data_IF_635471686091
#
_entry.id   IF_635471686091
#
_cell.length_a   1.000
_cell.length_b   1.000
_cell.length_c   1.000
_cell.angle_alpha   90.00
_cell.angle_beta   90.00
_cell.angle_gamma   90.00
#
_symmetry.space_group_name_H-M   'P 1'
#
loop_
_entity.id
_entity.type
_entity.pdbx_description
1 polymer ?
#
# COMPACT_ATOMS: atom_id res chain seq x y z
N UNK A 1 7.97 -14.71 8.11
CA UNK A 1 7.65 -14.04 9.64
C UNK A 1 6.82 -13.11 9.80
N UNK A 2 6.12 -12.17 10.04
CA UNK A 2 5.24 -11.20 9.99
C UNK A 2 4.03 -11.93 10.31
N UNK A 3 3.62 -12.28 8.99
CA UNK A 3 1.98 -13.09 9.16
C UNK A 3 2.42 -14.48 10.11
N UNK A 4 3.38 -15.25 10.57
CA UNK A 4 3.09 -16.37 10.98
C UNK A 4 3.15 -15.88 12.51
N UNK A 5 4.16 -15.16 12.75
CA UNK A 5 3.60 -13.76 13.90
C UNK A 5 2.25 -13.98 14.34
N UNK A 6 1.42 -12.90 13.67
CA UNK A 6 0.42 -12.37 13.51
C UNK A 6 -0.79 -13.93 14.30
N UNK A 7 -0.68 -14.69 13.02
CA UNK A 7 -1.41 -16.10 13.11
C UNK A 7 -1.00 -16.81 14.09
N UNK A 8 0.02 -16.84 15.31
CA UNK A 8 0.61 -17.65 16.36
C UNK A 8 -0.43 -16.71 17.79
N UNK A 9 -0.54 -15.31 17.54
CA UNK A 9 -1.33 -14.73 17.98
C UNK A 9 -2.60 -14.44 18.24
N UNK A 10 -3.38 -14.81 16.84
CA UNK A 10 -4.58 -14.94 16.42
C UNK A 10 -5.44 -15.90 16.84
N UNK A 11 -4.41 -17.42 16.63
CA UNK A 11 -5.19 -18.79 16.06
C UNK A 11 -4.25 -19.60 17.23
N UNK A 12 -4.61 -19.24 18.94
CA UNK A 12 -3.73 -20.11 19.91
C UNK A 12 -4.67 -21.52 20.01
N UNK A 13 -3.81 -22.53 19.96
CA UNK A 13 -4.04 -24.20 19.89
C UNK A 13 -5.09 -24.35 20.86
N UNK A 14 -6.32 -24.97 20.76
CA UNK A 14 -7.26 -25.39 21.92
C UNK A 14 -7.21 -26.55 21.86
N UNK A 15 -8.04 -27.59 22.80
CA UNK A 15 -7.92 -28.71 23.22
C UNK A 15 -7.22 -29.59 22.15
N UNK A 16 -7.72 -30.50 21.46
CA UNK A 16 -7.60 -31.21 20.36
C UNK A 16 -6.55 -30.67 19.06
N UNK A 17 -6.47 -29.31 18.96
CA UNK A 17 -5.21 -28.54 18.38
C UNK A 17 -3.91 -28.65 18.69
N UNK A 18 -4.36 -28.95 20.17
CA UNK A 18 -2.93 -29.12 20.70
C UNK A 18 -1.89 -30.10 20.80
N UNK A 19 -0.89 -30.20 20.03
CA UNK A 19 -0.58 -31.36 19.54
C UNK A 19 1.31 -31.70 20.07
N UNK A 20 1.49 -29.94 20.50
CA UNK A 20 3.12 -30.40 21.35
C UNK A 20 2.43 -29.69 22.83
N UNK A 21 4.24 -29.34 23.21
CA UNK A 21 4.31 -28.48 24.81
C UNK A 21 4.19 -27.34 24.17
N UNK A 22 5.18 -27.04 23.17
CA UNK A 22 4.63 -25.63 22.60
C UNK A 22 2.99 -25.28 22.15
N UNK A 23 2.64 -24.14 22.86
CA UNK A 23 1.10 -23.47 22.47
C UNK A 23 0.96 -22.66 21.22
N UNK A 24 1.47 -23.53 20.19
CA UNK A 24 1.18 -23.39 18.26
C UNK A 24 0.65 -24.05 17.56
N UNK A 25 0.44 -23.61 16.69
CA UNK A 25 -0.24 -24.73 15.50
C UNK A 25 0.49 -24.30 13.86
N UNK A 26 0.74 -25.17 13.87
CA UNK A 26 0.99 -24.56 11.88
C UNK A 26 -0.30 -23.87 10.99
N UNK A 27 -0.30 -23.10 10.63
CA UNK A 27 -1.04 -22.06 9.77
C UNK A 27 -0.05 -21.68 8.35
N UNK A 28 -0.87 -21.94 7.59
CA UNK A 28 0.11 -21.89 6.18
C UNK A 28 -0.16 -20.87 5.82
N UNK A 29 0.97 -20.31 5.38
CA UNK A 29 1.09 -18.94 4.81
C UNK A 29 1.64 -18.91 3.00
N UNK A 30 0.73 -18.52 2.15
CA UNK A 30 1.16 -18.77 0.67
C UNK A 30 1.94 -17.66 0.60
N UNK A 31 2.57 -17.74 -0.50
CA UNK A 31 3.07 -16.85 -1.61
C UNK A 31 3.51 -16.79 -3.30
N UNK A 32 4.02 -15.77 -3.41
CA UNK A 32 4.23 -15.82 -4.78
C UNK A 32 5.51 -14.98 -4.89
N UNK A 33 6.64 -15.56 -5.53
CA UNK A 33 7.63 -14.80 -5.95
C UNK A 33 7.62 -13.54 -6.55
N UNK A 34 8.48 -12.61 -6.17
CA UNK A 34 7.95 -11.36 -6.06
C UNK A 34 8.03 -10.87 -7.27
N UNK A 35 8.82 -11.68 -8.71
CA UNK A 35 9.03 -11.33 -10.26
C UNK A 35 7.36 -11.23 -10.75
N UNK A 36 6.79 -12.64 -10.01
CA UNK A 36 5.33 -12.85 -10.66
C UNK A 36 4.41 -11.88 -9.94
N UNK A 37 4.92 -11.12 -9.10
CA UNK A 37 3.71 -10.40 -7.92
C UNK A 37 2.92 -9.24 -8.66
N UNK A 38 1.70 -9.41 -8.86
CA UNK A 38 1.22 -8.21 -8.97
C UNK A 38 -0.09 -8.29 -8.43
N UNK A 39 -0.23 -8.40 -6.77
CA UNK A 39 -1.11 -8.00 -6.16
C UNK A 39 -0.34 -7.39 -4.57
N UNK A 40 0.36 -7.90 -4.15
CA UNK A 40 0.95 -7.49 -2.62
C UNK A 40 2.01 -6.58 -3.02
N UNK A 41 2.92 -6.97 -3.48
CA UNK A 41 4.36 -6.05 -4.00
C UNK A 41 3.71 -5.51 -5.24
N UNK A 42 3.26 -5.79 -6.26
CA UNK A 42 2.77 -5.11 -7.43
C UNK A 42 4.39 -5.01 -8.96
N UNK A 43 4.92 -5.63 -7.98
CA UNK A 43 6.14 -6.29 -8.91
C UNK A 43 6.46 -6.77 -10.45
N UNK A 44 5.50 -7.36 -10.54
CA UNK A 44 5.10 -7.89 -12.02
C UNK A 44 6.09 -6.89 -12.90
N UNK A 45 6.52 -7.46 -13.71
CA UNK A 45 6.57 -6.73 -15.03
C UNK A 45 5.57 -5.67 -15.78
N UNK A 46 6.09 -4.96 -15.60
CA UNK A 46 4.97 -3.94 -16.47
C UNK A 46 4.79 -2.63 -17.51
N UNK A 47 5.20 -2.87 -19.01
CA UNK A 47 5.47 -1.94 -19.78
C UNK A 47 4.81 -0.76 -19.91
N UNK A 48 3.40 -0.46 -19.66
CA UNK A 48 2.63 0.73 -19.21
C UNK A 48 2.99 1.23 -18.03
N UNK A 49 2.97 0.36 -16.71
CA UNK A 49 3.17 1.11 -15.39
C UNK A 49 4.34 1.68 -15.49
N UNK A 50 5.46 0.78 -16.35
CA UNK A 50 6.98 1.68 -16.51
C UNK A 50 6.82 3.05 -17.05
N UNK A 51 6.31 3.30 -18.34
CA UNK A 51 6.01 4.23 -19.04
C UNK A 51 5.42 5.17 -18.64
N UNK A 52 4.19 5.06 -17.69
CA UNK A 52 3.62 6.43 -16.90
C UNK A 52 4.20 6.56 -15.98
N UNK A 53 4.82 5.59 -15.09
CA UNK A 53 6.21 5.91 -14.03
C UNK A 53 6.91 7.37 -14.83
N UNK A 54 7.84 6.39 -15.46
CA UNK A 54 8.48 7.77 -16.21
C UNK A 54 7.88 8.78 -16.92
N UNK A 55 7.14 8.96 -16.87
CA UNK A 55 6.47 10.44 -17.56
C UNK A 55 5.73 11.51 -16.24
N UNK A 56 5.55 10.24 -15.27
CA UNK A 56 4.95 11.17 -13.71
C UNK A 56 6.59 11.42 -13.19
N UNK A 57 7.83 11.11 -13.47
CA UNK A 57 9.07 11.06 -13.30
C UNK A 57 9.58 12.64 -13.63
N UNK A 58 9.23 12.55 -14.93
CA UNK A 58 9.34 13.49 -15.95
C UNK A 58 8.91 15.07 -16.30
N UNK A 59 7.55 14.90 -15.26
CA UNK A 59 6.84 16.10 -15.39
C UNK A 59 6.97 17.35 -14.75
N UNK A 60 7.34 18.40 -15.01
CA UNK A 60 7.81 19.88 -14.53
C UNK A 60 7.89 19.83 -13.18
N UNK A 61 6.42 19.61 -12.18
CA UNK A 61 6.29 19.29 -11.05
C UNK A 61 7.60 18.53 -10.35
N UNK A 62 7.34 17.58 -10.51
CA UNK A 62 8.73 16.08 -9.61
C UNK A 62 10.37 16.40 -10.47
N UNK A 63 9.97 17.27 -12.07
CA UNK A 63 11.82 18.04 -12.19
C UNK A 63 11.92 18.91 -10.95
N UNK A 64 10.80 20.16 -11.04
CA UNK A 64 11.19 21.05 -10.23
C UNK A 64 11.55 20.76 -8.63
N UNK A 65 10.53 20.13 -8.03
CA UNK A 65 10.90 18.97 -6.23
C UNK A 65 12.72 18.76 -6.95
N UNK A 66 13.35 17.91 -7.82
CA UNK A 66 14.40 17.16 -7.95
C UNK A 66 15.25 18.23 -7.76
N UNK A 67 14.91 19.73 -8.90
CA UNK A 67 16.14 20.79 -8.52
C UNK A 67 16.32 21.54 -7.78
N UNK A 68 14.97 21.95 -6.72
CA UNK A 68 14.86 22.64 -5.41
C UNK A 68 15.80 21.44 -4.45
N UNK A 69 15.72 20.31 -4.45
CA UNK A 69 16.37 19.28 -3.42
C UNK A 69 18.04 19.26 -3.83
N UNK A 70 18.36 19.36 -4.63
CA UNK A 70 19.71 19.44 -5.88
C UNK A 70 21.48 19.84 -4.69
N UNK A 71 21.05 20.63 -3.99
CA UNK A 71 22.09 20.55 -2.52
C UNK A 71 21.94 19.50 -1.59
N UNK A 72 20.40 19.35 -1.13
CA UNK A 72 20.44 18.28 -0.14
C UNK A 72 21.10 16.82 -0.57
N UNK A 73 20.54 16.55 -2.04
CA UNK A 73 21.11 15.43 -2.74
C UNK A 73 22.59 15.25 -2.59
N UNK A 74 23.10 16.50 -2.77
CA UNK A 74 24.54 16.58 -3.09
C UNK A 74 25.39 16.69 -1.89
N UNK A 75 24.73 17.36 -0.42
CA UNK A 75 25.42 17.10 0.89
C UNK A 75 25.33 16.12 1.18
N UNK A 76 23.89 15.07 1.15
CA UNK A 76 23.33 13.42 1.84
C UNK A 76 24.66 12.34 0.95
N UNK A 77 25.07 12.72 -0.54
CA UNK A 77 25.85 12.22 -1.33
C UNK A 77 27.03 12.13 -0.83
N UNK A 78 27.62 13.22 -0.12
CA UNK A 78 28.98 13.38 -0.14
C UNK A 78 29.08 12.95 1.60
N UNK A 79 28.15 12.97 2.19
CA UNK A 79 28.34 12.84 3.69
C UNK A 79 27.72 11.10 4.33
N UNK A 80 26.88 10.45 3.22
CA UNK A 80 26.35 9.29 3.22
C UNK A 80 27.36 7.76 2.60
N UNK A 81 28.12 8.44 1.67
CA UNK A 81 29.15 7.48 0.95
C UNK A 81 28.28 7.01 -0.64
N UNK A 82 26.58 7.00 -0.50
CA UNK A 82 26.09 6.51 -1.73
C UNK A 82 25.40 7.51 -2.63
N UNK A 83 25.59 7.29 -3.70
CA UNK A 83 24.68 8.46 -4.37
C UNK A 83 23.12 8.74 -4.49
N UNK A 84 22.75 9.88 -4.10
CA UNK A 84 21.39 10.18 -3.30
C UNK A 84 21.31 11.18 -4.57
N UNK A 85 20.18 10.57 -5.74
CA UNK A 85 19.79 11.12 -6.88
C UNK A 85 18.29 11.29 -7.19
N UNK A 86 17.30 10.84 -6.23
CA UNK A 86 15.78 10.63 -6.19
C UNK A 86 15.55 10.63 -4.76
N UNK A 87 14.00 10.54 -4.87
CA UNK A 87 13.08 10.57 -3.54
C UNK A 87 13.50 9.17 -2.92
N UNK A 88 13.50 8.40 -3.70
CA UNK A 88 13.94 6.76 -3.32
C UNK A 88 14.93 6.59 -2.89
N UNK A 89 16.11 7.29 -3.46
CA UNK A 89 17.69 7.04 -1.94
C UNK A 89 17.19 8.15 -1.07
N UNK A 90 16.47 8.45 -1.16
CA UNK A 90 16.60 9.67 0.03
C UNK A 90 15.87 9.04 1.34
N UNK A 91 14.41 8.58 0.44
CA UNK A 91 14.03 7.15 1.75
C UNK A 91 14.24 5.85 1.78
N UNK A 92 15.61 5.49 1.43
CA UNK A 92 16.26 4.17 1.99
C UNK A 92 17.38 5.29 2.97
N UNK A 93 17.88 6.29 2.64
CA UNK A 93 19.34 6.75 3.67
C UNK A 93 18.00 7.19 4.64
N UNK A 94 16.35 8.08 4.92
CA UNK A 94 16.12 8.04 5.94
C UNK A 94 15.51 6.74 6.70
N UNK A 95 15.37 5.73 6.21
CA UNK A 95 14.76 4.53 7.15
C UNK A 95 16.02 3.48 7.45
N UNK A 96 17.27 3.79 7.26
CA UNK A 96 18.55 3.65 7.72
C UNK A 96 18.42 4.24 8.97
N UNK A 97 18.39 5.92 8.92
CA UNK A 97 18.91 6.76 10.34
C UNK A 97 17.23 6.28 11.09
N UNK A 98 15.97 6.32 10.34
CA UNK A 98 15.17 5.96 11.76
C UNK A 98 15.05 4.58 12.33
N UNK A 99 15.52 3.74 11.31
CA UNK A 99 15.87 2.08 12.46
C UNK A 99 17.27 2.20 13.56
N UNK A 100 17.95 2.94 13.04
CA UNK A 100 19.46 3.22 13.86
C UNK A 100 19.28 4.03 15.37
N UNK A 101 18.12 5.07 15.19
CA UNK A 101 17.79 5.79 16.07
C UNK A 101 16.46 4.92 17.07
N UNK A 102 15.55 4.37 16.44
CA UNK A 102 14.82 3.24 16.82
C UNK A 102 15.94 2.44 18.00
N UNK A 103 16.65 1.59 17.42
CA UNK A 103 17.95 1.11 17.96
C UNK A 103 18.72 1.59 19.17
N UNK A 104 18.51 3.27 19.57
CA UNK A 104 19.15 3.91 20.04
C UNK A 104 20.49 3.62 19.54
N UNK A 105 21.07 3.34 18.48
CA UNK A 105 22.25 3.83 17.91
C UNK A 105 22.61 5.29 17.87
N UNK A 106 24.01 5.89 18.20
CA UNK A 106 24.39 7.40 17.91
C UNK A 106 24.49 7.58 16.19
N UNK A 107 23.49 8.56 16.24
CA UNK A 107 23.55 8.44 14.55
C UNK A 107 25.14 9.63 13.87
N UNK A 108 25.48 9.53 13.03
CA UNK A 108 26.59 10.93 12.56
C UNK A 108 25.74 11.81 12.68
N UNK A 109 27.18 12.78 13.35
CA UNK A 109 26.75 14.16 13.53
C UNK A 109 26.62 14.85 12.60
N UNK A 110 26.88 14.70 11.40
CA UNK A 110 26.02 15.06 10.52
C UNK A 110 24.40 15.75 9.77
N UNK A 111 24.05 14.06 11.00
CA UNK A 111 22.69 13.81 10.25
C UNK A 111 21.50 14.92 10.98
N UNK A 112 22.41 15.16 11.75
CA UNK A 112 21.50 16.52 13.14
C UNK A 112 21.16 17.86 12.15
N UNK A 113 21.63 17.96 10.85
CA UNK A 113 21.13 19.23 10.11
C UNK A 113 19.94 18.60 8.91
N UNK A 114 19.99 17.65 8.99
CA UNK A 114 18.73 17.13 7.67
C UNK A 114 17.50 15.99 8.53
N UNK A 115 18.32 14.99 9.40
CA UNK A 115 16.94 14.18 9.71
C UNK A 115 16.51 14.64 11.02
N UNK A 116 15.38 14.21 11.52
CA UNK A 116 14.30 13.52 10.09
C UNK A 116 13.49 14.96 9.95
N UNK A 117 13.80 16.15 9.80
CA UNK A 117 12.53 16.72 9.32
C UNK A 117 13.00 17.71 7.84
N UNK A 118 14.16 17.34 7.38
CA UNK A 118 14.41 17.83 6.16
C UNK A 118 14.16 16.48 4.93
N UNK A 119 14.31 15.44 5.51
CA UNK A 119 14.42 14.04 4.33
C UNK A 119 12.91 13.52 4.80
N UNK A 120 12.37 13.79 6.19
CA UNK A 120 10.85 12.81 5.68
C UNK A 120 9.76 13.45 4.96
N UNK A 121 9.40 14.89 5.05
CA UNK A 121 8.79 15.07 3.52
C UNK A 121 9.12 14.57 2.20
N UNK A 122 10.21 14.09 1.74
CA UNK A 122 11.04 13.62 0.26
C UNK A 122 10.28 12.25 0.63
N UNK A 123 10.84 11.64 1.78
CA UNK A 123 10.51 9.95 1.94
C UNK A 123 8.55 9.50 2.18
N UNK A 124 7.77 10.85 2.51
CA UNK A 124 6.21 10.65 2.22
C UNK A 124 6.16 10.87 1.11
N UNK A 125 6.86 11.81 0.21
CA UNK A 125 6.85 12.00 -0.98
C UNK A 125 7.08 10.95 -1.60
N UNK A 126 7.66 10.00 -1.65
CA UNK A 126 8.39 8.91 -2.31
C UNK A 126 7.18 8.08 -2.32
N UNK A 127 6.69 7.57 -1.11
CA UNK A 127 5.22 6.49 -1.18
C UNK A 127 4.53 7.21 -2.09
N UNK A 128 3.73 8.48 -2.05
CA UNK A 128 3.15 8.71 -2.98
C UNK A 128 3.14 8.67 -4.56
N UNK A 129 4.66 8.33 -4.91
CA UNK A 129 4.93 8.55 -6.68
C UNK A 129 4.38 7.11 -7.35
N UNK A 130 4.45 6.08 -6.28
CA UNK A 130 4.33 4.83 -6.86
C UNK A 130 2.31 4.33 -7.32
N UNK A 131 1.57 5.36 -6.91
CA UNK A 131 0.27 5.70 -6.74
C UNK A 131 -0.53 7.09 -7.39
N UNK A 132 0.40 7.97 -7.66
CA UNK A 132 0.15 9.35 -8.08
C UNK A 132 -0.79 9.58 -9.15
N UNK A 133 -1.32 8.91 -10.09
CA UNK A 133 -2.46 8.99 -10.53
C UNK A 133 -3.38 8.10 -10.91
N UNK A 134 -4.28 8.19 -11.05
CA UNK A 134 -5.21 6.94 -11.46
C UNK A 134 -4.95 5.65 -12.47
N UNK A 135 -3.74 5.98 -13.26
CA UNK A 135 -3.33 5.18 -14.17
C UNK A 135 -2.28 4.02 -13.26
N UNK A 136 -1.38 4.80 -12.55
CA UNK A 136 -0.65 3.92 -12.04
C UNK A 136 -1.32 3.16 -10.68
N UNK A 137 -2.50 3.71 -10.30
CA UNK A 137 -3.49 3.13 -9.07
C UNK A 137 -4.47 2.14 -9.70
N UNK A 138 -4.35 2.10 -10.71
CA UNK A 138 -5.11 1.18 -11.42
C UNK A 138 -4.39 -0.35 -11.49
N UNK A 139 -3.01 0.08 -11.88
CA UNK A 139 -1.97 -1.12 -12.19
C UNK A 139 -1.22 -1.54 -11.17
N UNK A 140 -0.87 -0.63 -10.24
CA UNK A 140 -0.20 -1.05 -8.70
C UNK A 140 -1.41 -1.64 -7.53
N UNK A 141 -2.29 -1.39 -7.21
CA UNK A 141 -2.82 -1.65 -6.08
C UNK A 141 -4.56 -2.25 -6.26
N UNK A 142 -4.46 -1.68 -7.62
CA UNK A 142 -6.02 -1.93 -8.29
C UNK A 142 -6.23 -3.43 -8.53
N UNK A 143 -5.20 -4.68 -8.74
CA UNK A 143 -5.56 -5.85 -8.85
C UNK A 143 -5.70 -6.36 -7.20
N UNK A 144 -4.72 -5.74 -6.49
CA UNK A 144 -5.58 -6.09 -4.63
C UNK A 144 -7.11 -5.79 -4.32
N UNK A 145 -7.54 -4.71 -4.84
CA UNK A 145 -9.13 -3.86 -4.75
C UNK A 145 -10.09 -4.95 -5.64
N UNK A 146 -9.29 -4.85 -6.42
CA UNK A 146 -10.03 -6.38 -7.55
C UNK A 146 -10.60 -7.55 -6.91
N UNK A 147 -9.11 -8.45 -6.36
CA UNK A 147 -9.05 -9.53 -5.41
C UNK A 147 -10.63 -9.59 -4.31
N UNK A 148 -10.23 -8.48 -3.61
CA UNK A 148 -11.16 -8.05 -2.10
C UNK A 148 -12.53 -7.89 -2.66
N UNK A 149 -13.02 -7.45 -3.61
CA UNK A 149 -14.29 -7.53 -4.22
C UNK A 149 -14.73 -8.71 -4.61
N UNK A 150 -13.90 -9.55 -5.25
CA UNK A 150 -14.17 -10.75 -6.02
C UNK A 150 -14.90 -11.23 -4.38
N UNK A 151 -13.78 -11.45 -3.90
CA UNK A 151 -14.37 -12.19 -2.45
C UNK A 151 -15.61 -11.82 -1.70
N UNK A 152 -15.84 -10.46 -1.58
CA UNK A 152 -16.84 -9.96 -1.17
C UNK A 152 -18.22 -10.55 -1.81
N UNK A 153 -18.08 -10.22 -3.03
CA UNK A 153 -19.33 -10.71 -4.05
C UNK A 153 -19.95 -11.92 -4.16
N UNK A 154 -18.42 -12.81 -4.12
CA UNK A 154 -18.81 -14.49 -3.82
C UNK A 154 -19.33 -15.14 -2.46
N UNK A 155 -18.83 -14.10 -1.28
CA UNK A 155 -19.06 -14.18 -0.02
C UNK A 155 -20.67 -13.82 0.16
N UNK A 156 -21.41 -12.53 -0.47
CA UNK A 156 -22.56 -11.97 -0.82
C UNK A 156 -23.52 -12.97 -1.24
N UNK A 157 -22.99 -13.47 -2.35
CA UNK A 157 -23.84 -14.73 -3.28
C UNK A 157 -23.96 -15.95 -2.75
N UNK A 158 -23.12 -16.42 -1.53
CA UNK A 158 -23.21 -17.43 -0.99
C UNK A 158 -22.11 -18.55 -2.12
N UNK A 159 -21.51 -17.88 -2.84
CA UNK A 159 -20.84 -18.82 -4.03
C UNK A 159 -19.43 -19.09 -3.64
N UNK A 160 -19.07 -18.29 -2.19
CA UNK A 160 -17.32 -18.34 -1.95
C UNK A 160 -17.27 -19.80 -1.51
N UNK A 161 -16.03 -20.42 -2.38
CA UNK A 161 -15.61 -21.95 -1.83
C UNK A 161 -14.16 -22.01 -1.92
N UNK A 162 -13.66 -22.30 -0.64
CA UNK A 162 -14.14 -22.51 0.59
C UNK A 162 -14.90 -21.18 1.10
N UNK A 163 -15.78 -21.49 2.16
CA UNK A 163 -16.72 -20.49 2.71
C UNK A 163 -16.17 -19.51 3.60
N UNK A 164 -15.08 -18.61 3.27
CA UNK A 164 -13.66 -18.12 3.90
C UNK A 164 -14.32 -16.92 4.72
N UNK A 165 -13.79 -16.42 5.91
CA UNK A 165 -14.41 -15.51 6.68
C UNK A 165 -13.06 -14.58 7.30
N UNK A 166 -12.14 -14.79 6.83
CA UNK A 166 -10.82 -13.66 6.83
C UNK A 166 -9.54 -14.28 5.87
N UNK A 167 -9.08 -13.16 4.93
CA UNK A 167 -7.91 -13.12 4.17
C UNK A 167 -7.02 -12.43 4.77
N UNK A 168 -5.80 -12.40 4.81
CA UNK A 168 -4.96 -11.53 5.82
C UNK A 168 -3.88 -11.46 4.40
N UNK A 169 -3.56 -10.59 4.54
CA UNK A 169 -2.43 -9.94 3.02
C UNK A 169 -1.28 -9.37 3.93
N UNK A 170 -0.41 -10.22 4.36
CA UNK A 170 1.07 -9.66 5.00
C UNK A 170 1.72 -8.85 3.80
N UNK A 171 2.20 -7.45 3.75
CA UNK A 171 2.72 -6.72 3.04
C UNK A 171 3.81 -5.88 3.33
N UNK A 172 3.72 -4.89 2.56
CA UNK A 172 5.05 -3.58 2.70
C UNK A 172 3.93 -2.47 3.34
N UNK A 173 4.91 -1.59 4.06
CA UNK A 173 4.40 0.10 3.81
C UNK A 173 3.65 0.79 2.92
N UNK A 174 4.94 0.41 1.48
CA UNK A 174 4.25 0.72 -0.04
C UNK A 174 2.80 0.41 -0.35
N UNK A 175 2.62 -0.86 -0.26
CA UNK A 175 1.37 -1.87 0.11
C UNK A 175 0.46 -1.25 0.14
N UNK A 176 0.63 -0.50 2.00
CA UNK A 176 -0.29 0.15 2.46
C UNK A 176 -0.59 1.61 1.92
N UNK A 177 0.26 2.09 1.72
CA UNK A 177 0.56 3.74 1.00
C UNK A 177 -0.56 3.89 0.15
N UNK A 178 -0.14 3.00 -0.79
CA UNK A 178 -0.37 2.47 -2.40
C UNK A 178 -2.11 2.02 -2.00
N UNK A 179 -2.33 1.21 -1.39
CA UNK A 179 -4.15 1.13 -0.98
C UNK A 179 -4.77 1.72 -0.57
N UNK A 180 -4.08 2.89 -0.09
CA UNK A 180 -4.88 4.01 0.73
C UNK A 180 -5.02 4.98 -0.29
N UNK A 181 -3.82 5.57 -0.85
CA UNK A 181 -3.94 6.07 -2.47
C UNK A 181 -5.09 5.63 -3.34
N UNK A 182 -4.76 4.40 -3.52
CA UNK A 182 -5.89 3.93 -4.36
C UNK A 182 -7.00 4.16 -4.01
N UNK A 183 -7.67 3.81 -2.77
CA UNK A 183 -8.94 4.27 -2.26
C UNK A 183 -9.41 5.74 -1.90
N UNK A 184 -8.75 6.69 -2.12
CA UNK A 184 -8.41 8.26 -1.82
C UNK A 184 -8.41 8.62 -0.75
N UNK A 185 -7.66 7.40 0.01
CA UNK A 185 -8.15 7.79 1.90
C UNK A 185 -6.94 8.24 2.23
N UNK A 186 -5.10 8.23 1.52
CA UNK A 186 -4.32 8.54 1.85
C UNK A 186 -4.42 10.14 2.67
N UNK A 187 -3.61 10.20 3.79
CA UNK A 187 -3.18 11.33 4.26
C UNK A 187 -1.63 10.89 4.51
N UNK A 188 -0.73 12.53 4.15
CA UNK A 188 0.14 12.32 3.95
C UNK A 188 0.98 11.21 5.10
N UNK A 189 1.44 10.45 5.06
CA UNK A 189 2.61 9.93 6.25
C UNK A 189 3.73 8.63 5.72
N UNK A 190 4.05 8.40 6.50
CA UNK A 190 5.15 7.02 6.72
C UNK A 190 4.17 5.67 6.89
N UNK A 191 3.66 4.85 6.30
CA UNK A 191 3.18 3.56 7.39
C UNK A 191 3.60 3.05 8.44
N UNK A 192 3.54 3.57 9.96
CA UNK A 192 4.75 2.62 10.71
C UNK A 192 4.44 0.67 10.26
N UNK A 193 5.29 0.30 11.25
CA UNK A 193 5.18 -1.06 11.75
C UNK A 193 4.05 -1.66 12.03
N UNK A 194 3.43 -2.78 11.37
CA UNK A 194 2.32 -3.44 11.72
C UNK A 194 1.16 -2.60 11.60
N UNK A 195 1.19 -1.51 10.58
CA UNK A 195 0.04 -1.01 10.26
C UNK A 195 -0.95 -1.90 9.47
N UNK A 196 -2.28 -1.81 9.75
CA UNK A 196 -2.95 -2.49 9.16
C UNK A 196 -4.71 -1.46 8.45
N UNK A 197 -4.86 -2.04 7.35
CA UNK A 197 -6.25 -1.67 6.77
C UNK A 197 -7.26 -2.94 6.54
N UNK A 198 -8.23 -2.79 7.31
CA UNK A 198 -9.55 -3.73 7.67
C UNK A 198 -10.51 -3.23 6.99
N UNK A 199 -10.45 -3.97 5.70
CA UNK A 199 -11.91 -3.79 5.07
C UNK A 199 -12.98 -5.32 4.79
N UNK A 200 -14.21 -4.70 5.70
CA UNK A 200 -14.54 -5.92 5.81
C UNK A 200 -16.42 -5.54 5.31
N UNK A 201 -16.89 -6.98 4.98
CA UNK A 201 -17.93 -6.98 4.24
C UNK A 201 -18.92 -7.13 5.88
N UNK A 202 -20.30 -6.55 5.83
CA UNK A 202 -20.76 -6.34 6.77
C UNK A 202 -22.45 -6.46 6.14
N UNK A 203 -23.43 -7.62 6.86
CA UNK A 203 -24.70 -7.36 6.36
C UNK A 203 -25.37 -7.40 7.30
N UNK A 204 -26.78 -6.45 7.00
CA UNK A 204 -27.62 -5.33 7.75
C UNK A 204 -29.05 -6.01 6.71
N UNK A 205 -30.17 -6.30 7.59
CA UNK A 205 -31.20 -6.39 6.86
C UNK A 205 -31.91 -7.02 5.39
N UNK A 206 -30.56 -7.97 4.94
CA UNK A 206 -30.39 -8.56 3.45
C UNK A 206 -29.43 -7.67 2.83
N UNK A 207 -28.94 -6.59 2.99
CA UNK A 207 -28.44 -5.57 2.29
C UNK A 207 -26.44 -5.99 3.01
N UNK A 208 -25.47 -6.04 1.87
CA UNK A 208 -24.39 -5.83 2.14
C UNK A 208 -23.76 -4.64 2.16
N UNK A 209 -22.86 -4.22 3.41
CA UNK A 209 -21.89 -3.44 2.72
C UNK A 209 -20.56 -3.38 3.29
N UNK A 210 -19.44 -2.14 3.01
CA UNK A 210 -18.18 -2.39 3.41
C UNK A 210 -17.72 -1.47 4.18
N UNK A 211 -17.13 -1.58 5.05
CA UNK A 211 -16.57 -0.52 5.70
C UNK A 211 -15.01 -0.87 5.60
N UNK A 212 -14.20 0.54 5.69
CA UNK A 212 -12.72 0.63 5.74
C UNK A 212 -12.10 1.08 7.06
N UNK A 213 -11.21 0.68 7.70
CA UNK A 213 -10.32 1.18 9.16
C UNK A 213 -9.30 1.06 8.68
N UNK A 214 -8.21 2.09 9.32
CA UNK A 214 -7.03 2.07 9.46
C UNK A 214 -6.44 2.08 10.65
N UNK A 215 -5.60 1.40 11.55
CA UNK A 215 -4.84 1.24 12.74
C UNK A 215 -3.63 1.32 12.03
N UNK A 216 -2.78 2.74 12.57
CA UNK A 216 -1.57 3.03 12.36
C UNK A 216 -0.56 3.40 14.15
N UNK A 217 -1.83 2.67 15.13
CA UNK A 217 -0.88 3.00 16.32
C UNK A 217 -1.48 1.83 16.79
N UNK A 218 -1.21 1.30 18.16
CA UNK A 218 -1.43 0.81 19.42
C UNK A 218 -3.20 0.75 19.63
N UNK A 219 -3.39 1.71 19.52
CA UNK A 219 -5.11 2.03 19.73
C UNK A 219 -6.09 1.25 19.04
N UNK A 220 -7.12 1.59 18.96
CA UNK A 220 -8.36 1.25 17.96
C UNK A 220 -8.18 1.76 16.72
N UNK A 221 -8.44 0.77 16.02
CA UNK A 221 -8.61 1.14 14.32
C UNK A 221 -9.73 1.88 13.75
N UNK A 222 -9.41 3.66 13.20
CA UNK A 222 -9.76 4.86 12.56
C UNK A 222 -10.91 4.05 11.43
N UNK A 223 -12.02 4.45 11.39
CA UNK A 223 -13.18 4.33 10.54
C UNK A 223 -12.63 5.21 9.48
N UNK A 224 -12.63 5.13 8.26
CA UNK A 224 -12.26 6.10 7.47
C UNK A 224 -13.92 5.68 6.37
N UNK A 225 -13.96 6.89 5.57
CA UNK A 225 -15.12 6.92 4.81
C UNK A 225 -14.79 7.32 3.67
N UNK A 226 -15.04 6.30 2.47
CA UNK A 226 -14.73 5.78 1.26
C UNK A 226 -15.55 7.55 0.03
N UNK A 227 -14.65 8.21 -0.30
CA UNK A 227 -14.92 9.86 -0.55
C UNK A 227 -16.30 9.10 -1.42
N UNK A 228 -17.36 9.77 -1.46
CA UNK A 228 -18.83 9.93 -1.64
C UNK A 228 -19.52 8.87 -1.86
N UNK A 229 -19.19 8.36 -0.84
CA UNK A 229 -20.14 7.23 0.20
C UNK A 229 -20.30 7.36 1.71
N UNK A 230 -21.00 6.08 2.18
CA UNK A 230 -21.06 6.69 3.35
C UNK A 230 -20.28 5.52 4.29
N UNK A 231 -19.76 5.67 5.56
CA UNK A 231 -19.00 4.67 6.81
C UNK A 231 -19.35 3.32 6.07
N UNK A 232 -20.71 3.12 5.99
CA UNK A 232 -20.97 2.18 6.06
C UNK A 232 -21.37 2.23 4.75
N UNK A 233 -20.70 1.68 3.68
CA UNK A 233 -20.70 1.82 1.36
C UNK A 233 -21.63 0.88 1.44
N UNK A 234 -22.62 0.73 0.94
CA UNK A 234 -23.09 -0.60 0.29
C UNK A 234 -22.21 -0.78 -0.74
N UNK A 235 -22.74 -2.04 -0.75
CA UNK A 235 -21.51 -2.88 -1.61
C UNK A 235 -21.61 -2.59 -2.83
N UNK A 236 -22.59 -2.71 -3.78
CA UNK A 236 -22.77 -1.86 -5.17
C UNK A 236 -22.63 -1.00 -5.35
N UNK A 237 -22.14 0.26 -4.37
CA UNK A 237 -21.79 1.78 -5.05
C UNK A 237 -20.25 1.67 -4.02
N UNK A 238 -19.71 0.70 -3.63
CA UNK A 238 -18.08 0.51 -3.36
C UNK A 238 -17.61 -0.24 -4.46
N UNK A 239 -18.40 -1.15 -5.05
CA UNK A 239 -17.78 -1.53 -7.06
C UNK A 239 -17.84 -0.18 -8.00
N UNK A 240 -18.79 0.88 -7.56
CA UNK A 240 -19.25 1.64 -8.77
C UNK A 240 -17.68 2.64 -8.49
N UNK A 241 -17.92 2.82 -7.38
CA UNK A 241 -16.84 4.11 -6.77
C UNK A 241 -15.42 3.81 -7.41
N UNK A 242 -15.12 2.23 -6.82
CA UNK A 242 -13.85 1.93 -7.50
C UNK A 242 -13.28 1.51 -8.77
N UNK A 243 -14.19 1.51 -9.78
CA UNK A 243 -14.82 0.90 -10.91
C UNK A 243 -13.38 1.68 -11.60
N UNK A 244 -13.13 2.78 -11.84
CA UNK A 244 -11.98 3.31 -12.42
C UNK A 244 -10.05 2.67 -11.89
N UNK A 245 -10.40 2.38 -10.60
CA UNK A 245 -9.04 1.59 -10.02
C UNK A 245 -9.08 0.61 -10.10
N UNK A 246 -9.97 -0.44 -10.76
CA UNK A 246 -10.06 -1.78 -10.79
C UNK A 246 -9.70 -2.76 -11.82
N UNK A 247 -8.76 -2.82 -12.75
CA UNK A 247 -8.05 -3.20 -13.45
C UNK A 247 -9.37 -4.84 -14.39
N UNK A 248 -10.14 -4.21 -15.86
CA UNK A 248 -10.64 -5.54 -16.33
C UNK A 248 -9.80 -6.66 -16.21
N UNK A 249 -8.77 -6.42 -17.06
CA UNK A 249 -7.80 -6.97 -17.50
C UNK A 249 -6.15 -6.92 -17.00
N UNK A 250 -5.55 -7.15 -16.29
CA UNK A 250 -5.19 -6.37 -15.54
C UNK A 250 -3.13 -6.73 -16.82
N UNK A 251 -3.51 -8.26 -17.33
CA UNK A 251 -2.36 -8.37 -18.15
C UNK A 251 -2.37 -7.68 -19.36
N UNK A 252 -3.66 -7.48 -20.19
CA UNK A 252 -4.18 -6.98 -21.23
C UNK A 252 -3.75 -5.28 -20.96
N UNK A 253 -4.18 -4.68 -20.13
CA UNK A 253 -4.09 -3.41 -19.72
C UNK A 253 -2.39 -2.88 -19.82
N UNK A 254 -1.88 -3.74 -18.71
CA UNK A 254 -0.30 -3.92 -19.03
C UNK A 254 0.33 -3.93 -20.00
N UNK A 255 -0.13 -4.85 -20.59
CA UNK A 255 1.14 -5.01 -21.88
C UNK A 255 -0.05 -4.19 -23.26
N UNK A 256 -1.11 -3.51 -23.65
CA UNK A 256 -1.36 -3.22 -24.61
C UNK A 256 -1.96 -1.60 -24.39
N UNK A 257 -0.88 -0.73 -24.81
CA UNK A 257 -0.83 1.00 -24.60
C UNK A 257 -2.63 1.60 -25.79
N UNK A 258 -3.11 1.00 -26.31
CA UNK A 258 -4.02 1.94 -26.40
C UNK A 258 -5.41 1.77 -26.14
N UNK A 259 -5.76 0.98 -25.38
CA UNK A 259 -6.83 0.89 -24.19
C UNK A 259 -6.62 1.85 -23.05
N UNK A 260 -7.04 3.25 -23.58
CA UNK A 260 -7.64 3.94 -22.14
C UNK A 260 -8.31 5.24 -22.78
N UNK A 261 -9.88 5.32 -21.47
CA UNK A 261 -10.77 6.73 -21.74
C UNK A 261 -10.57 7.56 -21.47
N UNK A 262 -10.69 8.85 -22.08
CA UNK A 262 -10.46 10.26 -21.42
C UNK A 262 -10.60 10.24 -20.32
N UNK A 263 -11.56 9.47 -19.03
CA UNK A 263 -11.82 10.47 -17.81
C UNK A 263 -10.95 9.63 -16.86
N UNK A 264 -9.64 8.99 -16.84
CA UNK A 264 -8.58 8.49 -16.48
C UNK A 264 -7.43 9.38 -15.82
N UNK A 265 -7.67 11.31 -16.72
CA UNK A 265 -6.69 11.89 -16.49
C UNK A 265 -6.70 12.90 -15.20
N UNK A 266 -7.75 12.95 -14.47
CA UNK A 266 -7.55 13.71 -13.40
C UNK A 266 -7.46 13.27 -11.99
N UNK A 267 -6.68 13.26 -10.98
CA UNK A 267 -6.51 13.57 -9.82
C UNK A 267 -5.87 14.18 -9.79
N UNK A 268 -6.82 15.01 -8.69
CA UNK A 268 -6.28 16.30 -8.23
C UNK A 268 -5.33 16.13 -6.35
N UNK A 269 -4.62 15.51 -6.67
CA UNK A 269 -3.66 15.70 -5.99
C UNK A 269 -2.63 17.12 -5.73
N UNK A 270 -3.63 18.55 -5.80
CA UNK A 270 -2.78 20.04 -5.43
C UNK A 270 -2.18 19.85 -3.89
N UNK A 271 -0.54 19.84 -3.80
CA UNK A 271 0.12 19.98 -2.74
C UNK A 271 0.10 21.73 -2.74
#
# INVERSE_FOLDING_TARGET
MSAEANLAGLYPPVKNQIWDSLKWMPIPVHTTPEKFDNILKGSKHCPRYNYEMEKVLRSPEIEHMNKSNKKLYEYLTENSGDKINSFKKVEHLYDVLFIEQLYNKTLPQWTKSVFPDKLKPITIFSFMLESYNKILQRLKSGPLVKEMIHHMVKKAQNTLQPDRKLWIYSAHDETVANMLMTLDLFEPHCPPYAALILIELRRKEDQYFVTISYKNTTKEPRLMTLPNCATLCPLNEFINLTKNIVPEDWEKECFNRNEISFSDIIGNYCI
#
